data_IF_207259420606
#
_entry.id   IF_207259420606
#
_cell.length_a   1.000
_cell.length_b   1.000
_cell.length_c   1.000
_cell.angle_alpha   90.00
_cell.angle_beta   90.00
_cell.angle_gamma   90.00
#
_symmetry.space_group_name_H-M   'P 1'
#
loop_
_entity.id
_entity.type
_entity.pdbx_description
1 polymer ?
#
# COMPACT_ATOMS: atom_id res chain seq x y z
N UNK A 1 12.94 7.29 12.31
CA UNK A 1 12.30 6.62 11.84
C UNK A 1 11.36 6.85 11.87
N UNK A 2 10.42 6.94 10.38
CA UNK A 2 8.86 7.32 10.09
C UNK A 2 8.36 5.98 9.99
N UNK A 3 7.85 5.49 10.70
CA UNK A 3 6.89 4.16 9.71
C UNK A 3 4.82 4.23 9.66
N UNK A 4 4.96 3.94 8.63
CA UNK A 4 3.52 3.78 8.53
C UNK A 4 3.08 3.00 8.87
N UNK A 5 1.79 2.56 9.84
CA UNK A 5 1.31 1.53 10.41
C UNK A 5 -0.33 1.03 9.64
N UNK A 6 -0.78 0.09 8.74
CA UNK A 6 -2.17 0.51 8.21
C UNK A 6 -2.46 -1.29 8.73
N UNK A 7 -3.88 -0.95 8.07
CA UNK A 7 -4.83 -2.40 8.15
C UNK A 7 -4.80 -2.77 6.13
N UNK A 8 -4.55 -3.55 5.57
CA UNK A 8 -5.05 -3.75 4.10
C UNK A 8 -6.99 -3.60 4.09
N UNK A 9 -7.44 -3.11 3.65
CA UNK A 9 -8.65 -2.59 3.42
C UNK A 9 -8.82 -3.21 2.38
N UNK A 10 -10.68 -3.40 2.10
CA UNK A 10 -11.52 -3.94 1.26
C UNK A 10 -11.27 -2.95 -0.41
N UNK A 11 -11.54 -1.52 0.08
CA UNK A 11 -10.67 -0.49 -0.83
C UNK A 11 -9.30 -0.57 -1.37
N UNK A 12 -8.39 -0.67 -0.27
CA UNK A 12 -7.54 -0.61 -1.23
C UNK A 12 -7.24 -2.05 -2.26
N UNK A 13 -7.66 -3.11 -1.77
CA UNK A 13 -7.83 -4.65 -3.05
C UNK A 13 -8.64 -4.10 -4.22
N UNK A 14 -10.07 -3.23 -4.12
CA UNK A 14 -10.54 -2.96 -4.91
C UNK A 14 -10.27 -2.27 -5.93
N UNK A 15 -9.40 -1.25 -5.38
CA UNK A 15 -8.81 -0.19 -5.86
C UNK A 15 -7.53 -0.94 -6.74
N UNK A 16 -6.87 -1.41 -6.70
CA UNK A 16 -5.81 -1.95 -6.94
C UNK A 16 -5.68 -3.09 -8.20
N UNK A 17 -7.22 -3.40 -7.85
CA UNK A 17 -7.73 -4.56 -9.23
C UNK A 17 -7.84 -3.87 -10.21
N UNK A 18 -8.04 -2.17 -10.36
CA UNK A 18 -8.12 -1.11 -11.81
C UNK A 18 -6.78 -0.35 -11.66
N UNK A 19 -5.83 -0.54 -10.93
CA UNK A 19 -4.77 0.24 -10.84
C UNK A 19 -4.75 1.55 -10.07
N UNK A 20 -5.69 1.49 -9.55
CA UNK A 20 -5.98 3.11 -8.86
C UNK A 20 -5.62 2.87 -7.20
N UNK A 21 -5.30 4.33 -7.45
CA UNK A 21 -4.65 4.56 -5.54
C UNK A 21 -5.88 4.12 -4.41
N UNK A 22 -5.52 3.59 -3.17
CA UNK A 22 -6.59 3.74 -2.09
C UNK A 22 -5.89 4.64 -0.98
N UNK A 23 -5.81 4.06 -0.10
CA UNK A 23 -5.49 4.97 0.94
C UNK A 23 -4.22 4.69 1.57
N UNK A 24 -4.07 3.02 1.88
CA UNK A 24 -2.40 2.59 1.55
C UNK A 24 -1.39 3.58 0.61
N UNK A 25 -1.80 3.48 -0.90
CA UNK A 25 -1.17 3.62 -1.72
C UNK A 25 -0.94 5.06 -1.83
N UNK A 26 -1.61 5.57 -1.10
CA UNK A 26 -1.98 7.32 -1.49
C UNK A 26 -1.51 7.88 -0.48
N UNK A 27 -0.92 7.42 1.13
CA UNK A 27 -0.45 7.80 1.94
C UNK A 27 0.92 7.60 1.60
N UNK A 28 1.53 6.25 1.31
CA UNK A 28 2.86 6.37 0.91
C UNK A 28 3.83 6.89 -0.16
N UNK A 29 2.30 7.27 -1.29
CA UNK A 29 3.12 7.96 -2.50
C UNK A 29 3.07 9.28 -2.31
N UNK A 30 1.91 10.06 -1.74
CA UNK A 30 2.09 11.33 -1.43
C UNK A 30 1.80 12.40 -0.38
N UNK A 31 2.66 11.43 0.69
CA UNK A 31 3.14 12.06 1.81
C UNK A 31 4.13 13.04 1.77
N UNK A 32 4.48 14.29 2.32
CA UNK A 32 5.29 14.99 2.35
C UNK A 32 6.74 14.48 3.09
N UNK A 33 6.33 13.69 3.75
CA UNK A 33 7.68 12.62 4.70
C UNK A 33 7.81 11.56 3.96
N UNK A 34 9.13 11.18 3.66
CA UNK A 34 9.39 9.58 3.06
C UNK A 34 9.25 8.50 4.30
N UNK A 35 8.17 7.50 4.29
CA UNK A 35 8.74 6.49 5.31
C UNK A 35 9.75 5.44 5.02
N UNK A 36 10.17 5.54 6.06
CA UNK A 36 11.19 4.24 6.08
C UNK A 36 10.85 2.77 6.73
N UNK A 37 9.63 2.76 6.57
CA UNK A 37 8.85 0.90 6.70
C UNK A 37 7.60 1.58 6.62
N UNK A 38 6.88 0.49 5.91
CA UNK A 38 5.18 0.54 6.01
C UNK A 38 4.93 -0.91 6.07
N UNK A 39 4.27 -0.99 7.37
CA UNK A 39 3.80 -2.02 7.91
C UNK A 39 1.95 -2.31 7.81
N UNK A 40 1.99 -3.32 6.95
CA UNK A 40 0.29 -3.53 6.25
C UNK A 40 0.24 -4.78 7.20
N UNK A 41 -1.30 -5.06 8.13
CA UNK A 41 -1.60 -5.82 8.64
C UNK A 41 -2.84 -6.44 7.29
N UNK A 42 -2.79 -7.65 7.41
CA UNK A 42 -3.58 -8.44 6.40
C UNK A 42 -4.68 -9.48 6.81
N UNK A 43 -4.48 -9.78 7.77
CA UNK A 43 -4.92 -10.80 8.59
C UNK A 43 -6.51 -11.34 8.49
N UNK A 44 -7.43 -10.32 7.36
CA UNK A 44 -8.80 -11.17 6.60
C UNK A 44 -8.52 -11.67 4.95
N UNK A 45 -7.09 -11.13 4.43
CA UNK A 45 -6.99 -11.07 3.31
C UNK A 45 -5.59 -11.93 2.92
N UNK A 46 -5.73 -12.83 3.13
CA UNK A 46 -3.98 -13.83 3.35
C UNK A 46 -3.97 -14.17 1.41
N UNK A 47 -5.74 -14.47 1.25
CA UNK A 47 -5.16 -15.13 -0.34
C UNK A 47 -4.95 -13.98 -1.51
N UNK A 48 -5.31 -12.66 -1.15
CA UNK A 48 -5.26 -11.69 -2.21
C UNK A 48 -4.16 -10.92 -1.42
N UNK A 49 -3.47 -11.22 -0.46
CA UNK A 49 -1.95 -10.34 0.39
C UNK A 49 -1.11 -10.16 -0.76
N UNK A 50 -0.52 -11.63 -1.15
CA UNK A 50 0.41 -11.21 -2.33
C UNK A 50 0.19 -10.35 -3.67
N UNK A 51 -1.20 -10.17 -4.27
CA UNK A 51 -1.26 -9.80 -5.42
C UNK A 51 -1.59 -8.24 -4.95
N UNK A 52 -1.81 -7.62 -3.76
CA UNK A 52 -1.39 -6.76 -2.97
C UNK A 52 -0.09 -6.08 -3.01
N UNK A 53 0.73 -6.52 -1.84
CA UNK A 53 2.19 -6.42 -2.02
C UNK A 53 2.65 -6.38 -3.08
N UNK A 54 2.35 -7.29 -4.12
CA UNK A 54 3.49 -7.10 -5.51
C UNK A 54 2.82 -5.73 -5.99
N UNK A 55 1.63 -5.42 -6.18
CA UNK A 55 1.11 -4.36 -6.99
C UNK A 55 1.26 -2.94 -5.86
N UNK A 56 1.75 -2.90 -4.78
CA UNK A 56 1.79 -2.16 -3.77
C UNK A 56 3.57 -1.51 -4.18
N UNK A 57 4.46 -2.21 -4.11
CA UNK A 57 5.92 -2.36 -4.69
C UNK A 57 6.09 -1.75 -5.26
N UNK A 58 5.35 -1.70 -6.68
CA UNK A 58 5.30 -1.43 -8.09
C UNK A 58 4.69 0.11 -7.73
N UNK A 59 3.77 0.75 -7.08
CA UNK A 59 3.46 2.03 -7.05
C UNK A 59 4.42 2.78 -5.96
N UNK A 60 4.86 2.14 -4.93
CA UNK A 60 5.73 3.16 -4.51
C UNK A 60 7.33 3.16 -5.31
N UNK A 61 7.72 2.36 -5.87
CA UNK A 61 8.54 2.68 -6.58
C UNK A 61 8.89 3.24 -7.85
N UNK A 62 8.05 3.53 -8.45
CA UNK A 62 7.34 4.70 -9.34
C UNK A 62 7.83 5.99 -9.03
N UNK A 63 7.34 6.46 -7.79
CA UNK A 63 6.76 7.10 -7.03
C UNK A 63 8.09 7.64 -6.33
N UNK A 64 8.75 7.10 -6.53
CA UNK A 64 10.45 7.38 -5.95
C UNK A 64 11.28 8.48 -6.87
N UNK A 65 10.96 9.45 -7.91
CA UNK A 65 11.80 10.32 -8.36
C UNK A 65 12.29 11.29 -7.60
#
# INVERSE_FOLDING_TARGET
>A
MNTFFTWLGQADLTNMQQDKNASISSIATKSEQHFDKIVILANTWDEQWHLYENWGTHQIRVTNK
#
